data_IF_570528396408
#
_entry.id   IF_570528396408
#
_cell.length_a   1.000
_cell.length_b   1.000
_cell.length_c   1.000
_cell.angle_alpha   90.00
_cell.angle_beta   90.00
_cell.angle_gamma   90.00
#
_symmetry.space_group_name_H-M   'P 1'
#
loop_
_entity.id
_entity.type
_entity.pdbx_description
1 polymer ?
#
# COMPACT_ATOMS: atom_id res chain seq x y z
N UNK A 1 -60.09 31.35 -30.31
CA UNK A 1 -59.10 31.20 -31.05
C UNK A 1 -57.70 31.74 -30.26
N UNK A 2 -57.60 32.49 -28.64
CA UNK A 2 -56.47 33.00 -28.61
C UNK A 2 -55.44 32.10 -27.30
N UNK A 3 -55.95 30.86 -27.41
CA UNK A 3 -55.58 29.59 -26.43
C UNK A 3 -54.70 28.71 -27.33
N UNK A 4 -54.86 28.69 -28.70
CA UNK A 4 -54.33 27.78 -29.15
C UNK A 4 -52.60 28.12 -29.75
N UNK A 5 -52.40 29.79 -29.81
CA UNK A 5 -51.31 30.35 -30.24
C UNK A 5 -50.28 30.34 -29.23
N UNK A 6 -50.71 30.45 -27.72
CA UNK A 6 -49.69 30.47 -26.95
C UNK A 6 -49.29 28.79 -26.58
N UNK A 7 -49.79 27.73 -27.31
CA UNK A 7 -49.47 26.63 -27.10
C UNK A 7 -48.56 26.29 -28.14
N UNK A 8 -48.78 26.55 -29.05
CA UNK A 8 -47.81 26.67 -30.38
C UNK A 8 -46.40 27.36 -30.24
N UNK A 9 -46.34 28.54 -29.46
CA UNK A 9 -45.31 29.18 -28.98
C UNK A 9 -44.52 28.53 -27.86
N UNK A 10 -44.90 27.71 -27.11
CA UNK A 10 -44.13 27.42 -25.57
C UNK A 10 -43.16 26.13 -26.17
N UNK A 11 -44.59 25.11 -27.26
CA UNK A 11 -43.74 24.12 -27.57
C UNK A 11 -43.00 24.28 -28.86
N UNK A 12 -42.60 25.15 -29.51
CA UNK A 12 -41.01 25.81 -30.48
C UNK A 12 -40.06 26.52 -29.46
N UNK A 13 -40.48 26.49 -28.40
CA UNK A 13 -39.29 27.47 -27.47
C UNK A 13 -38.84 26.02 -26.72
N UNK A 14 -39.47 24.67 -26.68
CA UNK A 14 -38.92 23.66 -25.29
C UNK A 14 -37.95 22.85 -26.86
N UNK A 15 -38.09 22.70 -28.27
CA UNK A 15 -37.42 21.97 -29.20
C UNK A 15 -35.96 22.65 -28.96
N UNK A 16 -35.98 24.00 -29.31
CA UNK A 16 -34.71 24.76 -29.41
C UNK A 16 -33.80 24.76 -28.32
N UNK A 17 -34.42 23.92 -27.13
CA UNK A 17 -33.34 24.42 -25.95
C UNK A 17 -32.63 22.78 -25.85
N UNK A 18 -32.86 21.98 -26.92
CA UNK A 18 -32.46 20.20 -27.28
C UNK A 18 -31.10 20.74 -27.56
N UNK A 19 -30.60 21.20 -27.94
CA UNK A 19 -29.55 21.83 -28.95
C UNK A 19 -28.42 22.42 -28.53
N UNK A 20 -28.89 23.26 -27.46
CA UNK A 20 -27.98 24.01 -27.18
C UNK A 20 -27.02 23.03 -25.88
N UNK A 21 -25.61 23.41 -25.91
CA UNK A 21 -25.26 22.55 -24.65
C UNK A 21 -24.99 23.31 -23.71
N UNK A 22 -25.68 22.53 -22.42
CA UNK A 22 -26.15 23.20 -21.03
C UNK A 22 -25.31 24.62 -20.66
N UNK A 23 -25.52 25.44 -20.70
CA UNK A 23 -24.87 26.51 -19.73
C UNK A 23 -23.84 25.88 -18.43
N UNK A 24 -22.65 26.26 -18.74
CA UNK A 24 -21.88 25.81 -17.48
C UNK A 24 -21.79 26.30 -16.13
N UNK A 25 -22.28 25.41 -15.22
CA UNK A 25 -22.53 25.89 -14.17
C UNK A 25 -20.80 26.20 -13.40
N UNK A 26 -20.40 27.30 -13.18
CA UNK A 26 -19.45 27.98 -12.38
C UNK A 26 -19.54 27.60 -11.19
N UNK A 27 -20.54 27.41 -10.54
CA UNK A 27 -20.52 27.36 -8.95
C UNK A 27 -20.36 25.67 -8.93
N UNK A 28 -20.49 24.67 -9.60
CA UNK A 28 -20.82 23.70 -9.04
C UNK A 28 -19.35 23.17 -9.44
N UNK A 29 -18.96 23.98 -10.53
CA UNK A 29 -17.18 23.37 -11.04
C UNK A 29 -16.21 24.15 -9.84
N UNK A 30 -16.55 25.14 -9.20
CA UNK A 30 -15.48 25.33 -8.09
C UNK A 30 -15.41 24.34 -6.86
N UNK A 31 -16.93 23.92 -6.25
CA UNK A 31 -17.35 23.30 -5.62
C UNK A 31 -16.55 21.75 -5.89
N UNK A 32 -16.29 21.58 -6.81
CA UNK A 32 -15.59 20.33 -7.80
C UNK A 32 -14.19 20.26 -7.70
N UNK A 33 -13.43 21.70 -8.02
CA UNK A 33 -12.59 21.83 -8.20
C UNK A 33 -11.55 22.15 -6.95
N UNK A 34 -12.32 22.52 -5.79
CA UNK A 34 -11.50 23.73 -4.66
C UNK A 34 -12.22 22.46 -3.57
N UNK A 35 -12.95 22.14 -3.47
CA UNK A 35 -13.84 21.31 -2.26
C UNK A 35 -12.89 19.80 -1.91
N UNK A 36 -12.33 20.11 -0.98
CA UNK A 36 -11.47 18.87 -0.54
C UNK A 36 -12.22 17.55 -0.01
N UNK A 37 -13.35 17.74 0.58
CA UNK A 37 -14.66 16.66 0.28
C UNK A 37 -14.70 15.92 -0.90
N UNK A 38 -15.04 16.81 -1.62
CA UNK A 38 -15.46 16.06 -3.20
C UNK A 38 -14.09 15.64 -3.30
N UNK A 39 -12.73 16.16 -3.67
CA UNK A 39 -11.68 15.33 -3.93
C UNK A 39 -11.23 13.88 -3.21
N UNK A 40 -11.78 13.66 -2.09
CA UNK A 40 -11.62 12.66 -1.11
C UNK A 40 -12.89 11.61 -1.71
N UNK A 41 -13.54 11.98 -2.08
CA UNK A 41 -14.72 11.14 -2.13
C UNK A 41 -14.90 10.43 -3.73
N UNK A 42 -14.18 11.54 -4.94
CA UNK A 42 -14.08 11.44 -6.26
C UNK A 42 -12.57 10.00 -5.88
N UNK A 43 -11.78 10.36 -4.85
CA UNK A 43 -10.56 9.12 -4.67
C UNK A 43 -11.48 8.09 -4.01
N UNK A 44 -12.52 8.03 -2.77
CA UNK A 44 -12.72 6.70 -2.58
C UNK A 44 -13.79 6.15 -4.13
N UNK A 45 -14.30 6.81 -4.46
CA UNK A 45 -15.08 6.24 -5.93
C UNK A 45 -14.27 5.35 -6.54
N UNK A 46 -13.23 6.13 -6.77
CA UNK A 46 -11.97 5.83 -7.58
C UNK A 46 -11.78 4.10 -7.34
N UNK A 47 -11.59 3.99 -5.94
CA UNK A 47 -10.52 2.88 -5.35
C UNK A 47 -11.84 1.85 -5.24
N UNK A 48 -13.11 2.04 -4.66
CA UNK A 48 -14.72 1.15 -4.97
C UNK A 48 -14.71 0.57 -6.50
N UNK A 49 -14.19 1.59 -7.36
CA UNK A 49 -14.51 1.13 -8.60
C UNK A 49 -12.99 0.15 -9.20
N UNK A 50 -11.80 0.05 -8.69
CA UNK A 50 -10.60 -0.32 -8.94
C UNK A 50 -11.07 -1.80 -8.07
N UNK A 51 -11.43 -1.82 -7.29
CA UNK A 51 -11.85 -3.10 -6.35
C UNK A 51 -12.96 -3.88 -7.38
N UNK A 52 -13.94 -3.25 -7.65
CA UNK A 52 -14.54 -4.15 -7.79
C UNK A 52 -14.51 -4.54 -8.99
N UNK A 53 -13.74 -4.04 -10.33
CA UNK A 53 -12.88 -4.18 -11.45
C UNK A 53 -11.71 -5.43 -11.12
N UNK A 54 -11.15 -5.51 -10.58
CA UNK A 54 -10.23 -6.41 -9.64
C UNK A 54 -11.06 -7.26 -9.55
N UNK A 55 -12.12 -7.98 -8.32
CA UNK A 55 -12.42 -8.73 -8.00
C UNK A 55 -13.82 -9.67 -9.78
N UNK A 56 -14.26 -8.56 -10.72
CA UNK A 56 -14.92 -8.96 -11.91
C UNK A 56 -13.74 -9.88 -12.48
N UNK A 57 -12.62 -9.00 -12.73
CA UNK A 57 -11.44 -9.92 -13.53
C UNK A 57 -10.65 -11.14 -13.30
N UNK A 58 -11.26 -10.89 -11.53
CA UNK A 58 -10.46 -12.08 -11.37
C UNK A 58 -11.94 -13.32 -11.36
N UNK A 59 -13.07 -13.17 -11.36
CA UNK A 59 -13.88 -13.78 -11.52
C UNK A 59 -13.83 -14.86 -13.30
N UNK A 60 -13.31 -14.07 -14.01
CA UNK A 60 -13.56 -13.94 -15.29
C UNK A 60 -12.02 -14.69 -15.94
N UNK A 61 -11.31 -14.41 -15.04
CA UNK A 61 -9.53 -15.69 -15.13
C UNK A 61 -10.27 -16.87 -14.63
N UNK A 62 -11.00 -16.65 -13.26
CA UNK A 62 -11.33 -18.34 -13.22
C UNK A 62 -12.34 -18.96 -13.57
N UNK A 63 -13.01 -18.33 -14.56
CA UNK A 63 -13.98 -19.44 -15.31
C UNK A 63 -13.11 -19.81 -16.70
N UNK A 64 -12.15 -19.06 -17.15
CA UNK A 64 -11.53 -19.35 -18.07
C UNK A 64 -10.15 -20.46 -17.73
N UNK A 65 -9.78 -20.46 -16.65
CA UNK A 65 -8.87 -21.57 -15.96
C UNK A 65 -9.97 -22.90 -15.74
N UNK A 66 -11.13 -22.83 -15.49
CA UNK A 66 -11.85 -23.79 -14.99
C UNK A 66 -12.39 -24.48 -16.84
N UNK A 67 -12.50 -23.47 -17.51
CA UNK A 67 -12.84 -24.18 -18.92
C UNK A 67 -11.78 -24.68 -19.62
N UNK A 68 -10.44 -24.20 -19.28
CA UNK A 68 -9.64 -24.92 -19.65
C UNK A 68 -8.80 -26.14 -19.18
N UNK A 69 -9.07 -26.24 -17.93
CA UNK A 69 -9.45 -27.62 -16.81
C UNK A 69 -10.27 -28.56 -17.78
N UNK A 70 -11.17 -28.12 -17.70
CA UNK A 70 -12.47 -29.10 -18.17
C UNK A 70 -12.24 -29.67 -19.68
N UNK A 71 -11.31 -28.67 -20.78
CA UNK A 71 -10.97 -29.08 -21.86
C UNK A 71 -10.05 -29.65 -22.15
N UNK A 72 -9.13 -29.92 -20.66
CA UNK A 72 -7.83 -30.95 -20.63
C UNK A 72 -8.44 -32.29 -20.43
N UNK A 73 -9.11 -32.27 -19.26
CA UNK A 73 -9.97 -33.58 -18.81
C UNK A 73 -10.89 -34.08 -20.16
N UNK A 74 -11.52 -33.57 -20.80
CA UNK A 74 -11.76 -34.37 -21.66
C UNK A 74 -10.74 -34.66 -22.99
N UNK A 75 -9.75 -34.50 -23.20
CA UNK A 75 -8.62 -34.48 -24.16
C UNK A 75 -7.85 -36.03 -23.43
N UNK A 76 -7.78 -36.36 -22.20
CA UNK A 76 -7.07 -37.62 -21.47
C UNK A 76 -7.52 -39.15 -21.66
N UNK A 77 -8.80 -39.12 -22.87
CA UNK A 77 -9.28 -40.54 -22.76
C UNK A 77 -8.16 -41.17 -24.06
N UNK A 78 -7.60 -40.37 -24.54
CA UNK A 78 -6.87 -41.02 -25.84
C UNK A 78 -5.05 -40.20 -25.61
N UNK A 79 -4.50 -41.41 -25.19
CA UNK A 79 -3.34 -41.53 -24.99
C UNK A 79 -2.37 -40.65 -26.45
N UNK A 80 -2.48 -39.44 -25.47
CA UNK A 80 -1.02 -38.69 -26.38
C UNK A 80 0.46 -38.88 -25.82
N UNK A 81 1.61 -39.63 -25.86
CA UNK A 81 2.51 -38.96 -25.38
C UNK A 81 3.25 -37.84 -25.62
N UNK A 82 3.55 -37.50 -24.10
CA UNK A 82 4.06 -36.08 -23.80
C UNK A 82 5.40 -35.56 -24.59
N UNK A 83 4.99 -35.12 -26.15
CA UNK A 83 5.66 -34.29 -26.80
C UNK A 83 5.97 -32.93 -25.28
N UNK A 84 7.66 -32.83 -25.10
CA UNK A 84 8.11 -31.72 -24.46
C UNK A 84 7.76 -30.41 -24.82
N UNK A 85 6.40 -30.03 -24.72
CA UNK A 85 6.04 -28.38 -25.68
C UNK A 85 6.89 -27.60 -25.01
N UNK A 86 7.70 -26.86 -25.54
CA UNK A 86 8.21 -25.80 -25.54
C UNK A 86 8.04 -24.56 -24.93
N UNK A 87 8.46 -24.42 -23.72
CA UNK A 87 7.52 -22.98 -23.30
C UNK A 87 7.82 -21.75 -24.39
N UNK A 88 6.79 -21.24 -24.38
CA UNK A 88 6.59 -20.06 -25.19
C UNK A 88 7.53 -18.94 -24.45
N UNK A 89 7.95 -18.12 -25.39
CA UNK A 89 8.98 -16.73 -24.71
C UNK A 89 8.13 -16.22 -24.05
N UNK A 90 6.85 -16.20 -24.41
CA UNK A 90 6.20 -15.00 -23.27
C UNK A 90 5.84 -15.63 -21.89
N UNK A 91 5.30 -16.90 -21.82
CA UNK A 91 5.48 -17.66 -20.24
C UNK A 91 6.72 -17.40 -19.79
N UNK A 92 8.02 -17.53 -19.99
CA UNK A 92 9.35 -17.22 -19.66
C UNK A 92 9.56 -15.99 -19.40
N UNK A 93 9.47 -15.05 -19.84
CA UNK A 93 9.09 -13.75 -19.16
C UNK A 93 8.21 -12.76 -18.39
N UNK A 94 7.10 -13.85 -18.28
CA UNK A 94 6.15 -13.96 -17.29
C UNK A 94 6.92 -14.69 -16.30
N UNK A 95 7.69 -15.23 -16.10
CA UNK A 95 8.04 -16.42 -14.58
C UNK A 95 9.43 -15.26 -14.28
N UNK A 96 10.12 -14.83 -15.29
CA UNK A 96 10.88 -13.93 -14.82
C UNK A 96 10.84 -12.60 -14.13
N UNK A 97 10.10 -12.21 -14.73
CA UNK A 97 9.06 -10.89 -14.18
C UNK A 97 9.10 -10.86 -12.40
N UNK A 98 8.02 -11.82 -12.65
CA UNK A 98 7.46 -12.62 -11.05
C UNK A 98 8.55 -12.93 -10.37
N UNK A 99 9.76 -13.40 -10.80
CA UNK A 99 10.60 -14.04 -10.09
C UNK A 99 11.80 -12.77 -9.47
N UNK A 100 11.76 -11.90 -10.35
CA UNK A 100 12.27 -10.62 -10.10
C UNK A 100 11.62 -9.80 -8.91
N UNK A 101 10.06 -9.43 -9.27
CA UNK A 101 9.48 -9.05 -8.21
C UNK A 101 9.25 -9.83 -7.08
N UNK A 102 9.49 -10.83 -6.54
CA UNK A 102 9.49 -11.80 -5.57
C UNK A 102 10.65 -11.49 -4.79
N UNK A 103 12.27 -11.46 -5.47
CA UNK A 103 13.31 -10.89 -5.23
C UNK A 103 13.49 -9.14 -4.45
N UNK A 104 13.02 -8.50 -5.21
CA UNK A 104 12.78 -7.69 -4.93
C UNK A 104 11.89 -7.33 -3.17
N UNK A 105 10.98 -7.77 -3.27
CA UNK A 105 10.40 -8.11 -1.88
C UNK A 105 11.03 -8.23 -1.09
N UNK A 106 11.82 -9.64 -1.05
CA UNK A 106 12.30 -10.38 -0.18
C UNK A 106 13.87 -9.46 0.29
N UNK A 107 14.39 -8.98 -0.58
CA UNK A 107 15.46 -7.43 -0.49
C UNK A 107 15.20 -6.54 0.04
N UNK A 108 13.79 -5.96 0.13
CA UNK A 108 12.93 -4.85 0.85
C UNK A 108 13.01 -5.20 2.45
N UNK A 109 12.50 -6.85 2.69
CA UNK A 109 11.93 -7.29 3.96
C UNK A 109 13.12 -7.70 4.49
N UNK A 110 14.13 -7.88 3.78
CA UNK A 110 15.92 -7.89 4.39
C UNK A 110 16.24 -6.82 4.93
N UNK A 111 16.38 -5.86 4.18
CA UNK A 111 16.75 -3.99 4.57
C UNK A 111 16.26 -3.79 5.61
N UNK A 112 14.66 -3.89 5.31
CA UNK A 112 13.72 -3.70 6.56
C UNK A 112 14.34 -4.28 7.78
N UNK A 113 14.19 -5.74 8.01
CA UNK A 113 14.60 -6.14 9.63
C UNK A 113 15.78 -5.88 10.01
N UNK A 114 16.97 -5.54 9.25
CA UNK A 114 18.32 -5.09 9.27
C UNK A 114 18.31 -3.69 10.04
N UNK A 115 17.60 -2.64 9.39
CA UNK A 115 17.04 -1.51 9.99
C UNK A 115 16.42 -1.52 10.98
N UNK A 116 15.60 -2.00 11.32
CA UNK A 116 14.89 -2.60 12.74
C UNK A 116 16.14 -2.87 13.59
N UNK A 117 16.85 -3.93 13.87
CA UNK A 117 17.96 -4.12 14.36
C UNK A 117 18.54 -3.31 14.75
N UNK A 118 19.13 -2.73 13.63
CA UNK A 118 19.63 -1.86 14.11
C UNK A 118 19.54 -0.40 15.22
N UNK A 119 18.22 0.11 14.90
CA UNK A 119 17.49 0.73 14.97
C UNK A 119 17.14 0.38 17.02
N UNK A 120 16.55 -0.86 17.28
CA UNK A 120 16.80 -1.49 18.27
C UNK A 120 17.99 -1.63 18.90
N UNK A 121 19.24 -1.71 18.48
CA UNK A 121 20.39 -2.09 19.24
C UNK A 121 20.63 -0.54 19.86
N UNK A 122 20.62 0.64 18.90
CA UNK A 122 20.74 1.99 19.16
C UNK A 122 19.71 2.56 20.37
N UNK A 123 18.67 2.29 20.13
CA UNK A 123 17.77 2.48 21.29
C UNK A 123 18.39 1.85 22.97
N UNK A 124 18.93 0.11 22.83
CA UNK A 124 19.41 -0.20 24.03
C UNK A 124 20.56 0.51 24.71
N UNK A 125 21.22 0.98 23.36
CA UNK A 125 22.35 1.62 23.80
C UNK A 125 22.38 3.08 24.39
N UNK A 126 21.37 3.46 23.91
CA UNK A 126 20.97 4.97 24.79
C UNK A 126 19.68 5.10 25.48
N UNK A 127 19.23 4.16 25.73
CA UNK A 127 18.37 3.77 27.24
C UNK A 127 19.87 3.70 28.62
N UNK A 128 20.75 2.57 27.74
CA UNK A 128 22.13 2.23 29.27
C UNK A 128 22.75 3.23 29.22
N UNK A 129 23.50 4.21 28.29
CA UNK A 129 24.03 5.34 28.48
C UNK A 129 23.60 6.52 29.33
N UNK A 130 21.77 6.69 29.28
CA UNK A 130 20.86 7.51 29.80
C UNK A 130 21.23 6.90 31.38
N UNK A 131 20.76 5.80 31.68
CA UNK A 131 21.01 5.07 32.53
C UNK A 131 22.15 5.27 33.47
N UNK A 132 23.05 4.78 33.05
CA UNK A 132 24.50 5.24 33.36
C UNK A 132 24.92 6.42 33.88
N UNK A 133 24.77 7.63 33.46
CA UNK A 133 24.67 9.06 33.63
C UNK A 133 24.14 9.20 34.39
N UNK A 134 22.26 9.21 34.33
CA UNK A 134 21.94 9.77 35.68
C UNK A 134 22.45 8.89 37.03
N UNK A 135 22.63 7.63 36.78
CA UNK A 135 23.24 7.32 38.37
C UNK A 135 24.47 8.01 38.30
N UNK A 136 25.95 8.33 37.82
CA UNK A 136 26.72 8.72 38.00
C UNK A 136 26.87 10.21 38.03
N UNK A 137 25.79 10.82 37.75
CA UNK A 137 25.32 12.37 37.88
C UNK A 137 24.60 12.82 39.20
N UNK A 138 24.68 11.83 39.69
CA UNK A 138 23.95 12.21 41.27
C UNK A 138 24.77 12.60 42.17
N UNK A 139 24.64 13.74 42.75
CA UNK A 139 25.10 14.91 43.60
C UNK A 139 24.18 14.73 45.28
N UNK A 140 25.25 14.77 46.55
CA UNK A 140 24.91 15.19 47.78
C UNK A 140 24.20 16.92 47.90
N UNK A 141 23.33 16.66 48.72
CA UNK A 141 22.77 18.59 49.08
C UNK A 141 23.85 19.02 49.18
N UNK A 142 25.18 19.09 48.65
CA UNK A 142 26.37 19.68 49.17
C UNK A 142 27.21 19.82 47.89
N UNK A 143 26.66 19.13 47.01
CA UNK A 143 26.82 19.37 45.41
C UNK A 143 27.74 18.51 44.73
N UNK A 144 28.69 17.35 46.04
CA UNK A 144 29.39 16.65 45.57
C UNK A 144 29.01 15.46 45.11
N UNK A 145 29.58 14.92 44.13
CA UNK A 145 29.37 13.10 43.63
C UNK A 145 28.70 12.13 44.75
N UNK A 146 27.70 11.32 44.96
CA UNK A 146 27.91 9.97 45.25
C UNK A 146 28.59 8.96 44.74
N UNK A 147 29.11 8.74 45.87
CA UNK A 147 30.54 8.08 45.46
C UNK A 147 30.40 6.46 45.79
N UNK A 148 29.12 6.08 46.19
CA UNK A 148 29.00 4.44 46.67
C UNK A 148 28.66 3.69 45.27
N UNK A 149 27.65 4.48 44.11
CA UNK A 149 26.97 4.10 42.68
C UNK A 149 28.25 4.18 41.96
N UNK A 150 29.90 5.04 41.96
CA UNK A 150 30.53 4.98 41.07
C UNK A 150 31.80 3.79 41.63
N UNK A 151 31.95 3.46 42.83
CA UNK A 151 32.79 2.63 43.16
C UNK A 151 31.71 0.91 42.96
N UNK A 152 30.90 0.85 43.18
CA UNK A 152 30.37 -0.29 42.55
C UNK A 152 29.99 -0.66 41.23
N UNK A 153 30.03 0.60 40.38
CA UNK A 153 30.70 0.55 38.68
C UNK A 153 31.94 0.04 38.50
N UNK A 154 32.96 0.60 39.44
CA UNK A 154 34.23 0.22 39.01
C UNK A 154 34.67 -0.95 39.82
N UNK A 155 34.22 -1.65 40.58
CA UNK A 155 34.44 -3.21 41.47
C UNK A 155 33.44 -3.92 40.14
N UNK A 156 32.50 -3.66 39.27
CA UNK A 156 32.24 -4.40 38.30
C UNK A 156 33.09 -4.57 37.30
N UNK A 157 33.35 -3.40 36.92
CA UNK A 157 34.65 -3.56 35.81
C UNK A 157 36.10 -4.21 36.19
N UNK A 158 36.59 -4.17 37.10
CA UNK A 158 37.91 -4.85 37.69
C UNK A 158 37.17 -6.35 37.90
N UNK A 159 35.89 -7.33 38.40
CA UNK A 159 35.35 -8.32 38.18
C UNK A 159 35.18 -8.65 36.89
N UNK A 160 34.78 -8.22 35.87
CA UNK A 160 34.90 -8.13 34.56
C UNK A 160 35.87 -8.33 33.92
N UNK A 161 36.82 -7.38 34.17
CA UNK A 161 38.57 -7.74 33.64
C UNK A 161 39.27 -8.81 34.60
N UNK A 162 38.92 -9.54 36.04
CA UNK A 162 39.76 -10.72 36.00
C UNK A 162 38.48 -12.12 35.87
N UNK A 163 37.26 -11.80 35.97
CA UNK A 163 36.35 -12.99 34.90
C UNK A 163 37.11 -13.35 33.76
N UNK A 164 37.30 -12.80 32.80
CA UNK A 164 37.87 -13.36 31.22
C UNK A 164 39.51 -13.31 31.46
#
# INVERSE_FOLDING_TARGET
MKNYVKNVFNRKQSEYVSNGKKPFNKKKYRLQKYSNKYKVNQWEQRRKKAVLRGFYKQIGKDQQQNLKKFAYEANDQYGHEKQQKRISAFHKARQEFLDKKNEERKQEEGAFQVRAEREEALKKYKEKRMQTYKQLSRKTRKGQPVMNVRLEMLLEKIQQQVAY
#
